data_IF_281213943421
#
_entry.id   IF_281213943421
#
_cell.length_a   1.000
_cell.length_b   1.000
_cell.length_c   1.000
_cell.angle_alpha   90.00
_cell.angle_beta   90.00
_cell.angle_gamma   90.00
#
_symmetry.space_group_name_H-M   'P 1'
#
loop_
_entity.id
_entity.type
_entity.pdbx_description
1 polymer ?
#
# COMPACT_ATOMS: atom_id res chain seq x y z
N UNK A 1 -6.60 11.00 -15.31
CA UNK A 1 -5.84 11.08 -13.78
C UNK A 1 -4.71 9.81 -14.08
N UNK A 2 -4.59 8.61 -14.98
CA UNK A 2 -3.85 7.89 -14.78
C UNK A 2 -2.56 7.93 -15.35
N UNK A 3 -2.43 8.76 -16.34
CA UNK A 3 -0.47 9.42 -16.52
C UNK A 3 0.32 10.04 -15.41
N UNK A 4 -0.60 11.04 -14.97
CA UNK A 4 -0.06 11.63 -13.94
C UNK A 4 0.29 10.79 -12.54
N UNK A 5 -0.72 9.64 -12.19
CA UNK A 5 -0.15 8.53 -10.75
C UNK A 5 1.44 7.94 -10.92
N UNK A 6 1.29 7.53 -12.55
CA UNK A 6 2.38 6.45 -13.17
C UNK A 6 3.46 7.37 -12.82
N UNK A 7 3.56 8.71 -12.95
CA UNK A 7 4.80 9.68 -13.17
C UNK A 7 4.96 9.82 -11.54
N UNK A 8 3.82 10.41 -10.82
CA UNK A 8 4.01 10.55 -9.18
C UNK A 8 4.12 9.18 -8.66
N UNK A 9 4.24 7.93 -8.89
CA UNK A 9 4.53 7.05 -8.27
C UNK A 9 6.05 7.13 -7.97
N UNK A 10 6.29 7.11 -9.66
CA UNK A 10 7.94 6.90 -10.35
C UNK A 10 8.71 8.05 -9.14
N UNK A 11 8.37 9.12 -9.39
CA UNK A 11 9.11 10.23 -8.45
C UNK A 11 8.70 9.58 -7.08
N UNK A 12 8.44 9.09 -6.44
CA UNK A 12 7.96 8.97 -4.85
C UNK A 12 9.07 7.57 -4.81
N UNK A 13 8.30 6.58 -5.17
CA UNK A 13 9.39 5.47 -4.80
C UNK A 13 10.78 4.51 -5.79
N UNK A 14 10.37 5.63 -6.96
CA UNK A 14 12.13 5.50 -8.17
C UNK A 14 11.40 4.20 -9.32
N UNK A 15 12.35 3.54 -9.94
CA UNK A 15 11.91 2.68 -10.87
C UNK A 15 11.11 2.05 -10.22
N UNK A 16 9.68 1.95 -11.35
CA UNK A 16 8.74 0.98 -10.47
C UNK A 16 7.93 0.22 -11.75
N UNK A 17 8.25 -1.06 -11.98
CA UNK A 17 7.21 -1.92 -12.90
C UNK A 17 5.71 -1.61 -12.95
N UNK A 18 5.29 -1.54 -14.40
CA UNK A 18 3.54 -1.35 -14.97
C UNK A 18 2.98 -2.46 -14.14
N UNK A 19 3.48 -3.40 -13.28
CA UNK A 19 2.67 -4.99 -12.81
C UNK A 19 2.41 -4.33 -11.16
N UNK A 20 3.67 -3.44 -10.84
CA UNK A 20 3.10 -3.28 -9.76
C UNK A 20 2.32 -1.77 -9.66
N UNK A 21 2.16 -1.25 -10.47
CA UNK A 21 1.09 0.00 -10.57
C UNK A 21 0.11 -0.65 -10.61
N UNK A 22 -0.40 -1.53 -11.53
CA UNK A 22 -1.59 -2.20 -12.20
C UNK A 22 -2.06 -2.95 -10.31
N UNK A 23 -1.18 -3.62 -9.81
CA UNK A 23 -1.69 -3.82 -8.51
C UNK A 23 -2.13 -2.76 -6.90
N UNK A 24 -1.41 -2.10 -7.25
CA UNK A 24 -1.55 -0.48 -6.49
C UNK A 24 -2.99 -0.35 -6.93
N UNK A 25 -3.41 0.04 -7.88
CA UNK A 25 -5.00 0.57 -8.55
C UNK A 25 -5.80 -0.79 -8.04
N UNK A 26 -5.72 -2.11 -8.39
CA UNK A 26 -6.32 -2.75 -8.04
C UNK A 26 -6.96 -2.92 -6.44
N UNK A 27 -5.57 -2.86 -6.02
CA UNK A 27 -5.78 -2.41 -4.88
C UNK A 27 -6.54 -0.97 -3.63
N UNK A 28 -6.02 0.02 -4.58
CA UNK A 28 -7.10 1.20 -4.39
C UNK A 28 -8.81 0.57 -4.52
N UNK A 29 -9.19 0.18 -5.43
CA UNK A 29 -10.22 -0.38 -5.94
C UNK A 29 -11.05 -1.30 -4.70
N UNK A 30 -10.24 -2.04 -4.08
CA UNK A 30 -10.39 -3.08 -2.82
C UNK A 30 -10.18 -2.57 -1.75
N UNK A 31 -9.42 -1.84 -1.68
CA UNK A 31 -9.44 -0.71 -0.17
C UNK A 31 -10.86 0.07 0.26
N UNK A 32 -11.31 0.90 -1.30
CA UNK A 32 -12.48 1.85 -1.14
C UNK A 32 -13.55 0.66 -1.21
N UNK A 33 -13.39 -0.19 -1.59
CA UNK A 33 -14.76 -1.38 -0.92
C UNK A 33 -14.86 -1.51 0.28
N UNK A 34 -14.05 -1.83 0.86
CA UNK A 34 -13.77 -2.33 2.13
C UNK A 34 -13.88 -1.43 3.01
N UNK A 35 -13.64 -0.23 2.70
CA UNK A 35 -13.82 0.81 3.11
C UNK A 35 -15.31 1.03 3.72
N UNK A 36 -16.02 1.37 2.61
CA UNK A 36 -17.62 1.22 3.65
C UNK A 36 -18.05 0.53 4.08
N UNK A 37 -17.34 -0.52 4.69
CA UNK A 37 -17.92 -1.58 5.55
C UNK A 37 -17.43 -1.70 6.65
N UNK A 38 -16.03 -1.22 6.69
CA UNK A 38 -15.28 -1.20 7.94
C UNK A 38 -14.34 0.31 8.67
N UNK A 39 -14.89 1.03 7.82
CA UNK A 39 -14.02 2.50 8.37
C UNK A 39 -12.51 2.06 8.35
N UNK A 40 -12.20 1.90 7.07
CA UNK A 40 -10.14 1.70 7.27
C UNK A 40 -9.92 2.86 7.01
N UNK A 41 -10.03 4.19 6.65
CA UNK A 41 -9.82 5.61 6.42
C UNK A 41 -10.67 6.29 6.78
N UNK A 42 -10.50 7.84 7.41
CA UNK A 42 -11.72 8.74 7.39
C UNK A 42 -12.22 9.13 5.95
N UNK A 43 -13.18 9.91 6.14
CA UNK A 43 -14.02 9.67 4.46
C UNK A 43 -13.36 11.12 3.94
N UNK A 44 -12.87 11.96 4.90
CA UNK A 44 -11.96 13.27 4.08
C UNK A 44 -10.93 12.55 3.69
N UNK A 45 -10.64 11.82 3.37
CA UNK A 45 -9.39 11.08 3.32
C UNK A 45 -9.36 10.09 1.55
N UNK A 46 -10.80 10.06 1.13
CA UNK A 46 -11.38 8.76 0.74
C UNK A 46 -10.98 9.62 -1.21
N UNK A 47 -11.81 10.40 -1.04
CA UNK A 47 -10.86 11.43 -2.55
C UNK A 47 -9.51 11.82 -2.86
N UNK A 48 -8.50 11.87 -1.91
CA UNK A 48 -7.45 12.13 -2.21
C UNK A 48 -6.41 10.90 -1.95
N UNK A 49 -6.97 9.35 -2.15
CA UNK A 49 -5.99 7.94 -1.51
C UNK A 49 -4.50 7.92 -1.90
N UNK A 50 -4.54 8.34 -3.26
CA UNK A 50 -3.15 8.53 -3.85
C UNK A 50 -2.33 9.28 -3.14
N UNK A 51 -2.64 10.60 -3.28
CA UNK A 51 -1.38 11.59 -2.77
C UNK A 51 -1.64 11.10 -0.90
N UNK A 52 -2.95 11.24 -0.43
CA UNK A 52 -2.39 11.06 1.15
C UNK A 52 -2.09 9.79 1.67
N UNK A 53 -2.06 8.44 0.94
CA UNK A 53 -1.73 7.43 1.68
C UNK A 53 -0.59 6.55 0.92
N UNK A 54 -1.04 6.35 -0.57
CA UNK A 54 -0.43 5.54 -1.66
C UNK A 54 0.95 6.21 -1.95
N UNK A 55 1.38 7.28 -2.26
CA UNK A 55 2.02 8.42 -2.75
C UNK A 55 2.72 8.21 -1.64
N UNK A 56 2.40 8.81 -0.39
CA UNK A 56 2.95 9.31 1.19
C UNK A 56 3.99 8.00 1.36
N UNK A 57 3.38 6.72 1.28
CA UNK A 57 3.75 5.31 2.01
C UNK A 57 5.08 4.96 1.12
N UNK A 58 5.00 5.27 -0.57
CA UNK A 58 5.88 4.78 -1.61
C UNK A 58 6.82 5.82 -1.09
N UNK A 59 7.35 6.68 -0.25
CA UNK A 59 8.35 7.48 -0.56
C UNK A 59 9.26 6.59 0.52
N UNK A 60 8.65 6.14 1.54
CA UNK A 60 9.69 4.91 2.61
C UNK A 60 10.52 3.82 1.24
N UNK A 61 9.90 3.36 0.45
CA UNK A 61 11.03 2.77 -0.67
C UNK A 61 12.39 3.35 -0.93
N UNK A 62 12.33 4.42 -0.71
CA UNK A 62 13.72 5.10 -1.41
C UNK A 62 14.57 5.86 0.14
N UNK A 63 14.11 5.82 1.16
CA UNK A 63 14.57 5.96 2.60
C UNK A 63 15.72 5.05 2.92
N UNK A 64 15.14 3.76 3.00
CA UNK A 64 15.99 2.34 3.40
C UNK A 64 15.79 1.52 2.05
N UNK A 65 16.55 1.48 0.29
CA UNK A 65 16.60 1.43 -0.50
C UNK A 65 16.98 -0.40 -0.50
N UNK A 66 17.98 -0.53 0.29
CA UNK A 66 18.65 -2.28 0.97
C UNK A 66 17.62 -2.67 1.56
N UNK A 67 17.26 -2.40 2.75
CA UNK A 67 15.82 -2.88 3.63
C UNK A 67 15.11 -4.02 2.56
N UNK A 68 15.25 -5.18 3.31
CA UNK A 68 14.55 -6.01 2.70
C UNK A 68 13.48 -6.52 3.53
N UNK A 69 13.85 -6.81 5.10
CA UNK A 69 12.65 -6.89 6.09
C UNK A 69 12.50 -5.54 6.72
N UNK A 70 10.63 -5.39 6.93
CA UNK A 70 10.47 -4.62 7.30
C UNK A 70 8.96 -4.70 8.29
N UNK A 71 8.89 -4.49 9.36
CA UNK A 71 7.50 -4.26 10.06
C UNK A 71 6.81 -3.42 10.08
N UNK A 72 5.40 -3.26 9.72
CA UNK A 72 4.44 -2.05 10.11
C UNK A 72 3.54 -2.56 10.87
N UNK A 73 3.78 -1.74 12.33
CA UNK A 73 2.67 -1.74 13.66
C UNK A 73 2.03 -1.03 13.35
N UNK A 74 0.72 -1.47 13.62
CA UNK A 74 -0.37 -0.66 13.75
C UNK A 74 -1.01 -0.45 11.99
N UNK A 75 -0.63 -1.61 11.43
CA UNK A 75 -0.82 -1.42 10.12
C UNK A 75 -2.59 -0.45 9.34
N UNK A 76 -3.83 -1.00 10.09
CA UNK A 76 -4.63 -0.52 10.22
C UNK A 76 -5.07 -0.83 8.58
N UNK A 77 -5.47 -0.17 7.91
CA UNK A 77 -6.08 0.33 6.37
C UNK A 77 -4.85 -0.47 5.44
N UNK A 78 -3.49 -0.87 5.86
CA UNK A 78 -2.78 -1.17 4.80
C UNK A 78 -1.52 -0.16 4.28
N UNK A 79 -1.02 0.97 5.33
CA UNK A 79 -0.84 2.03 4.79
C UNK A 79 0.20 2.10 6.13
N UNK A 80 1.45 2.50 6.29
CA UNK A 80 2.16 2.10 4.94
C UNK A 80 2.50 0.76 4.20
N UNK A 81 2.10 0.06 5.22
CA UNK A 81 2.97 -1.92 4.92
C UNK A 81 2.17 -2.64 3.67
N UNK A 82 1.07 -2.24 3.04
CA UNK A 82 0.45 -2.94 2.03
C UNK A 82 1.55 -2.19 0.35
N UNK A 83 1.34 -0.91 0.90
CA UNK A 83 2.47 -0.03 -0.19
C UNK A 83 4.07 -0.60 -0.65
N UNK A 84 4.24 -1.04 0.58
CA UNK A 84 5.62 -1.52 0.61
C UNK A 84 5.54 -3.03 0.67
N UNK A 85 4.87 -3.73 0.78
CA UNK A 85 5.20 -5.02 0.23
C UNK A 85 4.77 -4.83 -1.58
N UNK A 86 3.92 -4.29 -1.89
CA UNK A 86 3.93 -4.12 -3.26
C UNK A 86 5.38 -3.60 -4.04
N UNK A 87 5.75 -2.63 -3.62
CA UNK A 87 7.34 -2.27 -3.87
C UNK A 87 8.18 -3.57 -3.46
N UNK A 88 7.99 -4.51 -2.36
CA UNK A 88 9.18 -5.37 -2.20
C UNK A 88 9.02 -6.26 -3.19
N UNK A 89 7.80 -6.67 -3.77
CA UNK A 89 7.75 -7.85 -4.44
C UNK A 89 8.38 -8.49 -5.41
N UNK A 90 9.32 -7.61 -5.89
CA UNK A 90 10.37 -8.08 -6.90
C UNK A 90 11.77 -7.61 -6.67
N UNK A 91 12.06 -8.07 -4.93
CA UNK A 91 12.80 -7.89 -4.62
C UNK A 91 12.95 -9.24 -3.79
N UNK A 92 14.10 -10.18 -4.48
CA UNK A 92 14.47 -11.61 -3.87
C UNK A 92 14.29 -11.19 -2.41
N UNK A 93 13.38 -12.29 -1.71
CA UNK A 93 13.61 -12.81 -0.24
C UNK A 93 13.35 -11.56 1.05
N UNK A 94 12.74 -10.40 0.31
CA UNK A 94 12.01 -9.04 0.32
C UNK A 94 10.55 -9.59 1.52
N UNK A 95 10.48 -9.23 2.53
CA UNK A 95 8.92 -9.02 3.21
C UNK A 95 8.94 -8.09 3.69
N UNK A 96 8.05 -8.27 4.53
CA UNK A 96 6.93 -6.65 5.41
C UNK A 96 6.14 -7.85 6.40
N UNK A 97 6.17 -7.90 7.59
CA UNK A 97 5.15 -8.08 8.41
C UNK A 97 4.11 -7.04 8.69
N UNK A 98 2.94 -7.57 9.02
CA UNK A 98 1.77 -6.31 9.53
C UNK A 98 1.44 -6.96 10.42
N UNK A 99 0.67 -6.19 11.52
CA UNK A 99 0.79 -6.23 12.91
C UNK A 99 -0.68 -5.04 13.04
N UNK A 100 -1.61 -6.00 13.63
CA UNK A 100 -2.47 -5.32 13.76
C UNK A 100 -3.53 -5.75 14.58
N UNK A 101 -4.52 -5.22 15.87
CA UNK A 101 -5.22 -5.62 17.07
C UNK A 101 -6.56 -5.97 16.19
N UNK A 102 -6.90 -4.75 15.82
CA UNK A 102 -8.50 -4.94 15.41
C UNK A 102 -8.38 -6.34 13.92
N UNK A 103 -9.90 -6.82 14.66
CA UNK A 103 -9.62 -8.55 13.51
C UNK A 103 -10.24 -8.08 12.70
N UNK A 104 -11.29 -6.89 12.48
CA UNK A 104 -11.83 -6.74 11.06
C UNK A 104 -10.52 -6.24 10.03
N UNK A 105 -9.97 -5.00 10.85
CA UNK A 105 -8.68 -4.32 10.00
C UNK A 105 -7.72 -5.83 9.29
N UNK A 106 -7.30 -6.62 10.58
CA UNK A 106 -6.83 -7.48 9.80
C UNK A 106 -6.80 -8.65 9.07
N UNK A 107 -8.29 -8.78 8.99
CA UNK A 107 -9.18 -9.88 7.70
C UNK A 107 -8.90 -9.12 6.86
N UNK A 108 -9.21 -7.48 6.70
CA UNK A 108 -9.00 -6.78 5.30
C UNK A 108 -7.94 -7.20 5.02
N UNK A 109 -6.31 -6.84 5.88
CA UNK A 109 -5.09 -7.00 5.30
C UNK A 109 -4.90 -8.27 4.58
N UNK A 110 -5.35 -9.45 5.44
CA UNK A 110 -4.97 -10.44 5.21
C UNK A 110 -5.74 -10.92 3.65
N UNK A 111 -7.08 -10.24 3.30
CA UNK A 111 -7.90 -10.24 2.48
C UNK A 111 -6.84 -9.56 1.09
N UNK A 112 -6.38 -8.73 1.32
CA UNK A 112 -5.63 -8.11 0.04
C UNK A 112 -4.14 -9.25 0.10
N UNK A 113 -3.49 -9.47 1.03
CA UNK A 113 -2.46 -10.97 1.00
C UNK A 113 -2.38 -11.77 0.65
N UNK A 114 -4.11 -12.15 0.31
CA UNK A 114 -4.43 -13.75 -0.51
C UNK A 114 -4.65 -13.73 -1.89
N UNK A 115 -5.27 -12.10 -2.10
CA UNK A 115 -5.53 -11.74 -3.80
C UNK A 115 -4.32 -11.46 -4.40
N UNK A 116 -3.30 -10.52 -3.89
CA UNK A 116 -2.35 -10.03 -4.90
C UNK A 116 -0.57 -10.56 -4.55
#
# INVERSE_FOLDING_TARGET
MSADAWADLQKAAGPVSRETFERLRAFEQLFLKWNRSINLAAPSTLDDIWRRHILDSAQLARIAPAATRWVDLGSGGGFPGLVLGFLLKERPGASIDLVESNRKKASFLQSVVGQF
#
